data_IF_935554220656
#
_entry.id   IF_935554220656
#
_cell.length_a   1.000
_cell.length_b   1.000
_cell.length_c   1.000
_cell.angle_alpha   90.00
_cell.angle_beta   90.00
_cell.angle_gamma   90.00
#
_symmetry.space_group_name_H-M   'P 1'
#
loop_
_entity.id
_entity.type
_entity.pdbx_description
1 polymer ?
#
# COMPACT_ATOMS: atom_id res chain seq x y z
N UNK A 1 -37.31 -27.24 7.78
CA UNK A 1 -35.91 -27.11 7.05
C UNK A 1 -35.35 -26.01 7.05
N UNK A 2 -34.38 -25.92 7.58
CA UNK A 2 -33.64 -24.57 7.89
C UNK A 2 -32.73 -24.16 6.76
N UNK A 3 -33.10 -23.62 6.00
CA UNK A 3 -31.91 -23.34 4.83
C UNK A 3 -30.31 -22.53 5.38
N UNK A 4 -29.84 -23.44 5.40
CA UNK A 4 -28.24 -23.00 6.04
C UNK A 4 -27.55 -21.99 4.67
N UNK A 5 -27.87 -20.59 4.74
CA UNK A 5 -27.49 -20.05 3.35
C UNK A 5 -25.85 -19.75 3.93
N UNK A 6 -24.95 -20.79 3.61
CA UNK A 6 -23.87 -21.05 3.43
C UNK A 6 -23.43 -19.51 2.78
N UNK A 7 -23.26 -18.45 3.60
CA UNK A 7 -22.63 -16.93 2.35
C UNK A 7 -20.83 -18.06 2.48
N UNK A 8 -20.35 -17.86 1.34
CA UNK A 8 -18.84 -18.33 0.75
C UNK A 8 -18.73 -16.87 0.42
N UNK A 9 -18.03 -16.21 1.62
CA UNK A 9 -17.15 -14.96 1.05
C UNK A 9 -16.72 -14.85 -0.35
N UNK A 10 -17.37 -14.05 -0.57
CA UNK A 10 -16.88 -14.16 -2.15
C UNK A 10 -16.49 -12.27 -2.50
N UNK A 11 -15.26 -11.86 -3.13
CA UNK A 11 -14.70 -11.00 -3.30
C UNK A 11 -15.40 -10.02 -4.60
N UNK A 12 -16.20 -10.54 -4.95
CA UNK A 12 -17.04 -9.64 -5.31
C UNK A 12 -17.81 -8.86 -5.02
N UNK A 13 -18.23 -8.96 -3.34
CA UNK A 13 -18.80 -7.99 -2.62
C UNK A 13 -18.05 -7.31 -2.11
N UNK A 14 -16.98 -7.38 -1.84
CA UNK A 14 -15.96 -6.45 -1.75
C UNK A 14 -15.73 -5.32 -2.56
N UNK A 15 -16.02 -6.10 -3.66
CA UNK A 15 -15.59 -5.00 -5.31
C UNK A 15 -16.80 -4.18 -5.52
N UNK A 16 -17.74 -4.08 -4.93
CA UNK A 16 -19.15 -3.43 -4.73
C UNK A 16 -18.83 -1.77 -4.47
N UNK A 17 -17.82 -1.89 -3.69
CA UNK A 17 -17.53 -0.63 -2.69
C UNK A 17 -15.86 -0.47 -3.48
N UNK A 18 -15.41 0.41 -4.06
CA UNK A 18 -14.10 0.62 -4.69
C UNK A 18 -13.55 0.92 -3.47
N UNK A 19 -13.18 1.67 -2.52
CA UNK A 19 -12.74 1.55 -1.35
C UNK A 19 -12.19 0.45 -0.84
N UNK A 20 -13.39 -0.80 -1.06
CA UNK A 20 -13.07 -1.91 0.16
C UNK A 20 -11.96 -2.53 -1.05
N UNK A 21 -11.74 -2.53 -1.65
CA UNK A 21 -10.52 -2.84 -2.99
C UNK A 21 -9.22 -2.27 -2.47
N UNK A 22 -9.51 -1.24 -1.80
CA UNK A 22 -8.32 -0.28 -1.64
C UNK A 22 -7.94 -1.15 -0.22
N UNK A 23 -8.06 -0.69 0.29
CA UNK A 23 -8.39 -1.08 1.89
C UNK A 23 -7.96 -2.56 2.50
N UNK A 24 -8.45 -3.25 1.49
CA UNK A 24 -8.51 -5.08 1.30
C UNK A 24 -6.94 -5.06 0.92
N UNK A 25 -6.63 -4.92 -0.24
CA UNK A 25 -5.27 -4.85 -0.63
C UNK A 25 -4.44 -4.59 0.70
N UNK A 26 -4.33 -3.62 1.29
CA UNK A 26 -3.59 -3.49 2.65
C UNK A 26 -3.83 -4.09 3.45
N UNK A 27 -5.15 -4.99 3.32
CA UNK A 27 -4.88 -6.03 4.76
C UNK A 27 -4.34 -7.57 4.43
N UNK A 28 -4.03 -7.75 3.28
CA UNK A 28 -3.54 -9.34 2.83
C UNK A 28 -2.04 -8.28 2.61
N UNK A 29 -1.80 -7.45 3.08
CA UNK A 29 -0.55 -7.13 2.74
C UNK A 29 0.28 -7.50 3.29
N UNK A 30 1.73 -8.30 3.12
CA UNK A 30 2.91 -8.95 4.02
C UNK A 30 3.29 -7.90 5.02
N UNK A 31 2.80 -6.82 4.99
CA UNK A 31 3.55 -5.25 5.84
C UNK A 31 2.45 -4.54 7.05
N UNK A 32 2.85 -5.36 7.87
CA UNK A 32 1.98 -4.81 9.24
C UNK A 32 1.81 -3.46 9.37
N UNK A 33 2.93 -2.59 8.71
CA UNK A 33 2.39 -0.90 8.62
C UNK A 33 1.57 -0.90 7.71
N UNK A 34 0.75 -1.44 6.49
CA UNK A 34 -0.03 -1.16 5.55
C UNK A 34 -1.68 -1.72 6.10
N UNK A 35 -1.33 -2.96 6.68
CA UNK A 35 -2.25 -3.47 7.80
C UNK A 35 -3.02 -2.44 8.91
N UNK A 36 -1.87 -1.81 9.71
CA UNK A 36 -2.59 -0.57 10.31
C UNK A 36 -3.10 0.60 10.19
N UNK A 37 -2.71 0.72 8.65
CA UNK A 37 -3.75 1.91 7.88
C UNK A 37 -4.92 1.34 7.13
N UNK A 38 -4.89 -0.07 7.10
CA UNK A 38 -6.38 -0.10 6.82
C UNK A 38 -7.04 -0.24 7.92
N UNK A 39 -6.57 -0.56 9.21
CA UNK A 39 -7.33 -0.83 10.65
C UNK A 39 -7.92 0.31 11.04
N UNK A 40 -6.70 1.72 10.65
CA UNK A 40 -7.02 3.17 11.29
C UNK A 40 -8.38 4.11 10.13
N UNK A 41 -8.13 3.43 8.95
CA UNK A 41 -9.52 3.94 7.68
C UNK A 41 -10.52 3.06 8.46
N UNK A 42 -10.81 1.57 8.86
CA UNK A 42 -11.54 1.00 9.48
C UNK A 42 -12.30 1.67 10.64
N UNK A 43 -11.66 1.83 11.47
CA UNK A 43 -11.87 2.57 13.27
C UNK A 43 -12.46 3.90 12.54
N UNK A 44 -12.12 4.44 11.78
CA UNK A 44 -12.08 6.16 11.43
C UNK A 44 -13.85 6.32 10.50
N UNK A 45 -13.42 5.06 9.68
CA UNK A 45 -14.89 4.57 8.79
C UNK A 45 -14.91 3.46 8.57
N UNK A 46 -15.97 3.05 9.13
CA UNK A 46 -16.57 1.56 9.84
C UNK A 46 -16.89 1.47 8.30
N UNK A 47 -17.28 0.42 7.52
CA UNK A 47 -17.91 0.07 6.62
C UNK A 47 -19.41 -0.67 7.00
N UNK A 48 -20.66 -0.56 6.25
CA UNK A 48 -22.07 -0.93 7.05
C UNK A 48 -21.86 -2.38 6.38
N UNK A 49 -20.92 -2.70 5.33
CA UNK A 49 -21.03 -4.24 4.85
C UNK A 49 -20.46 -4.93 5.94
N UNK A 50 -19.90 -6.24 5.97
CA UNK A 50 -19.51 -6.85 7.10
C UNK A 50 -18.32 -7.32 6.55
N UNK A 51 -17.53 -7.51 4.93
CA UNK A 51 -16.74 -8.09 4.32
C UNK A 51 -15.44 -8.23 4.71
N UNK A 52 -15.27 -6.62 4.71
CA UNK A 52 -13.80 -6.20 4.63
C UNK A 52 -13.52 -5.95 6.18
N UNK A 53 -14.55 -6.01 7.00
CA UNK A 53 -14.70 -6.09 8.65
C UNK A 53 -13.97 -7.78 9.11
N UNK A 54 -14.75 -8.79 8.37
CA UNK A 54 -14.32 -9.89 8.30
C UNK A 54 -12.82 -10.21 7.73
N UNK A 55 -12.38 -9.62 6.58
CA UNK A 55 -11.15 -9.92 6.16
C UNK A 55 -10.34 -9.31 7.34
N UNK A 56 -10.63 -8.03 7.62
CA UNK A 56 -9.89 -7.43 9.52
C UNK A 56 -9.58 -8.23 10.20
N UNK A 57 -11.08 -9.58 10.84
CA UNK A 57 -11.18 -9.99 11.75
C UNK A 57 -10.11 -11.28 11.60
N UNK A 58 -10.06 -11.98 10.01
CA UNK A 58 -8.99 -12.94 9.80
C UNK A 58 -7.44 -12.21 9.83
N UNK A 59 -7.51 -11.41 9.45
CA UNK A 59 -5.88 -11.09 9.56
C UNK A 59 -5.60 -10.62 11.46
N UNK A 60 -6.63 -10.16 12.16
CA UNK A 60 -6.03 -10.20 13.38
C UNK A 60 -5.87 -11.22 14.64
N UNK A 61 -6.72 -12.39 13.56
CA UNK A 61 -6.43 -13.98 14.01
C UNK A 61 -5.16 -14.83 13.98
N UNK A 62 -4.68 -14.34 12.40
CA UNK A 62 -3.57 -15.34 11.94
C UNK A 62 -2.26 -14.40 11.53
N UNK A 63 -2.52 -13.02 12.18
CA UNK A 63 -1.09 -12.35 12.45
C UNK A 63 -0.12 -13.35 13.87
N UNK A 64 0.74 -13.79 13.35
CA UNK A 64 1.88 -14.20 14.80
C UNK A 64 2.07 -13.34 15.05
N UNK A 65 1.85 -12.79 16.21
CA UNK A 65 2.38 -11.84 17.43
C UNK A 65 4.08 -11.71 17.48
N UNK A 66 4.83 -11.67 16.57
CA UNK A 66 6.40 -11.78 16.35
C UNK A 66 6.73 -10.54 17.73
N UNK A 67 7.83 -10.94 18.26
CA UNK A 67 8.38 -9.79 19.63
C UNK A 67 8.88 -8.48 18.68
N UNK A 68 8.04 -8.22 18.00
CA UNK A 68 7.96 -6.76 17.28
C UNK A 68 6.84 -6.01 17.59
N UNK A 69 7.20 -4.59 18.32
CA UNK A 69 5.90 -3.75 18.70
C UNK A 69 5.39 -2.85 17.87
N UNK A 70 5.70 -3.31 16.79
CA UNK A 70 4.50 -2.54 15.18
C UNK A 70 3.54 -3.70 14.90
N UNK A 71 3.88 -4.97 14.98
CA UNK A 71 2.58 -5.83 14.88
C UNK A 71 1.56 -5.84 16.01
N UNK A 72 2.71 -5.80 16.98
CA UNK A 72 1.25 -5.98 18.35
C UNK A 72 0.30 -4.44 18.71
N UNK A 73 1.01 -2.63 17.73
CA UNK A 73 0.25 -1.98 17.63
C UNK A 73 -0.57 -2.09 16.56
N UNK A 74 -0.39 -2.79 15.20
CA UNK A 74 -1.31 -2.94 14.01
C UNK A 74 -2.34 -3.93 14.50
N UNK A 75 -2.22 -5.27 15.27
CA UNK A 75 -3.41 -6.10 15.84
C UNK A 75 -4.03 -5.31 16.63
N UNK A 76 -3.36 -4.74 17.73
CA UNK A 76 -4.57 -3.56 18.78
C UNK A 76 -5.15 -2.89 17.75
N UNK A 77 -4.80 -2.01 17.05
CA UNK A 77 -5.85 -1.06 15.34
C UNK A 77 -6.61 -1.90 15.24
N UNK A 78 -6.47 -3.53 14.43
CA UNK A 78 -7.67 -4.37 14.14
C UNK A 78 -8.86 -4.25 14.56
N UNK A 79 -8.15 -4.88 16.24
CA UNK A 79 -9.32 -4.61 17.25
C UNK A 79 -10.58 -3.30 17.58
N UNK A 80 -9.41 -2.53 17.44
CA UNK A 80 -10.36 -0.97 17.86
C UNK A 80 -11.20 -1.08 16.65
N UNK A 81 -10.86 -1.25 15.37
CA UNK A 81 -11.53 -1.24 13.94
C UNK A 81 -12.87 -2.28 14.18
N UNK A 82 -13.07 -3.68 14.09
CA UNK A 82 -13.69 -4.18 14.89
C UNK A 82 -14.61 -3.89 15.64
N UNK A 83 -14.81 -2.86 17.20
CA UNK A 83 -15.24 -2.71 18.02
C UNK A 83 -15.62 -0.98 17.38
N UNK A 84 -15.38 -0.56 16.65
CA UNK A 84 -15.70 0.55 16.03
C UNK A 84 -17.12 0.80 14.95
N UNK A 85 -17.00 -0.76 14.50
CA UNK A 85 -17.79 -0.80 13.81
C UNK A 85 -19.44 -1.53 14.35
N UNK A 86 -19.23 -1.95 15.69
CA UNK A 86 -20.89 -2.15 16.65
C UNK A 86 -21.30 -3.53 15.89
N UNK A 87 -20.72 -4.00 15.16
CA UNK A 87 -21.44 -5.23 14.55
C UNK A 87 -20.81 -6.94 15.73
N UNK A 88 -22.17 -7.09 16.05
CA UNK A 88 -22.07 -8.08 17.20
C UNK A 88 -21.16 -9.10 16.81
N UNK A 89 -21.43 -9.57 15.50
CA UNK A 89 -20.73 -10.62 15.14
C UNK A 89 -19.06 -10.83 15.16
N UNK A 90 -18.78 -9.83 15.75
CA UNK A 90 -17.30 -10.32 16.08
C UNK A 90 -17.15 -10.45 17.23
N UNK A 91 -18.22 -10.43 18.26
CA UNK A 91 -17.86 -10.45 19.78
C UNK A 91 -17.57 -11.59 20.33
N UNK A 92 -17.85 -12.98 20.11
CA UNK A 92 -17.22 -14.19 20.17
C UNK A 92 -15.88 -14.40 19.53
N UNK A 93 -15.61 -13.83 18.52
CA UNK A 93 -14.03 -13.75 18.16
C UNK A 93 -12.95 -13.27 19.27
N UNK A 94 -13.07 -11.98 19.73
CA UNK A 94 -12.70 -10.90 20.16
C UNK A 94 -12.89 -11.56 21.73
N UNK A 95 -14.00 -12.20 22.11
CA UNK A 95 -14.20 -12.53 23.28
C UNK A 95 -13.14 -14.16 23.69
N UNK A 96 -12.79 -15.04 22.22
CA UNK A 96 -11.75 -16.02 22.24
C UNK A 96 -10.35 -15.61 22.06
N UNK A 97 -9.88 -14.21 21.25
CA UNK A 97 -8.46 -13.83 21.50
C UNK A 97 -8.19 -13.43 22.56
N UNK A 98 -9.12 -12.57 23.59
CA UNK A 98 -8.95 -12.39 24.70
C UNK A 98 -8.24 -13.45 25.75
N UNK A 99 -8.54 -14.39 26.02
CA UNK A 99 -8.47 -15.78 26.35
C UNK A 99 -7.50 -15.94 26.00
N UNK A 100 -7.16 -16.14 24.87
CA UNK A 100 -5.50 -16.70 24.50
C UNK A 100 -4.73 -15.54 24.69
N UNK A 101 -4.80 -14.62 23.90
CA UNK A 101 -3.76 -13.31 23.93
C UNK A 101 -3.01 -12.98 24.99
N UNK A 102 -1.40 -13.19 24.78
CA UNK A 102 -0.05 -12.80 26.02
C UNK A 102 -0.23 -11.77 26.11
N UNK A 103 -0.16 -10.80 25.14
CA UNK A 103 0.22 -9.28 25.06
C UNK A 103 -1.28 -8.23 25.89
N UNK A 104 -0.90 -7.60 26.76
CA UNK A 104 -1.58 -6.72 27.57
C UNK A 104 -2.06 -5.70 26.65
N UNK A 105 -0.94 -5.28 25.76
CA UNK A 105 -1.56 -4.81 24.97
C UNK A 105 -2.75 -4.45 23.80
N UNK A 106 -2.84 -5.35 23.22
CA UNK A 106 -4.03 -6.18 22.64
C UNK A 106 -5.43 -6.61 23.45
N UNK A 107 -5.12 -6.90 24.65
CA UNK A 107 -6.07 -7.50 25.22
C UNK A 107 -6.87 -6.22 26.36
N UNK A 108 -6.13 -5.16 26.49
CA UNK A 108 -6.47 -3.86 26.93
C UNK A 108 -7.63 -3.87 25.30
N UNK A 109 -7.27 -3.33 24.20
CA UNK A 109 -8.02 -2.70 22.95
C UNK A 109 -9.05 -3.92 22.31
N UNK A 110 -8.60 -5.28 22.54
CA UNK A 110 -9.84 -6.06 22.69
C UNK A 110 -10.94 -5.76 23.87
N UNK A 111 -10.83 -5.66 25.21
CA UNK A 111 -11.54 -5.13 25.89
C UNK A 111 -12.86 -4.02 25.35
N UNK A 112 -11.45 -3.08 25.51
CA UNK A 112 -12.47 -1.42 24.80
C UNK A 112 -13.52 -2.18 23.87
N UNK A 113 -13.08 -2.90 22.40
CA UNK A 113 -13.33 -3.17 21.27
C UNK A 113 -15.12 -3.66 21.61
N UNK A 114 -14.65 -4.77 22.84
CA UNK A 114 -16.31 -5.55 23.41
C UNK A 114 -17.18 -4.48 24.14
N UNK A 115 -16.73 -3.74 24.96
CA UNK A 115 -17.41 -2.40 25.48
C UNK A 115 -18.36 -1.94 23.65
N UNK A 116 -17.77 -1.41 23.11
CA UNK A 116 -18.27 -0.75 22.01
C UNK A 116 -19.14 -2.04 21.25
N UNK A 117 -18.97 -2.95 21.57
CA UNK A 117 -20.07 -3.10 20.77
C UNK A 117 -20.87 -3.63 21.59
N UNK A 118 -21.04 -3.93 23.01
CA UNK A 118 -21.87 -4.45 23.86
C UNK A 118 -21.94 -5.48 23.85
N UNK A 119 -23.87 -6.21 24.63
CA UNK A 119 -23.98 -7.38 24.82
C UNK A 119 -24.92 -8.06 23.74
N UNK A 120 -25.10 -7.70 23.10
CA UNK A 120 -26.03 -8.09 21.46
C UNK A 120 -26.25 -9.25 21.68
N UNK A 121 -26.97 -10.10 20.81
CA UNK A 121 -27.06 -11.32 19.90
C UNK A 121 -26.98 -10.94 18.70
N UNK A 122 -26.02 -12.00 18.06
CA UNK A 122 -26.27 -11.71 16.53
C UNK A 122 -25.04 -13.04 16.11
N UNK A 123 -25.35 -13.50 14.80
CA UNK A 123 -24.26 -14.60 14.17
C UNK A 123 -23.41 -13.89 14.37
N UNK A 124 -22.77 -15.31 14.81
CA UNK A 124 -21.13 -14.79 14.91
C UNK A 124 -20.32 -15.19 13.32
N UNK A 125 -19.04 -14.50 13.36
CA UNK A 125 -18.44 -14.51 11.84
C UNK A 125 -17.66 -16.23 12.08
N UNK A 126 -18.11 -16.66 10.73
CA UNK A 126 -17.58 -18.02 10.43
C UNK A 126 -16.37 -17.38 9.59
N UNK A 127 -14.87 -18.11 10.37
CA UNK A 127 -13.76 -17.68 9.26
C UNK A 127 -12.65 -19.04 9.20
N UNK A 128 -13.36 -20.23 8.89
CA UNK A 128 -13.06 -21.43 8.81
C UNK A 128 -12.64 -21.94 7.96
N UNK A 129 -13.05 -21.60 6.72
CA UNK A 129 -12.91 -21.77 5.29
C UNK A 129 -12.42 -20.28 4.97
N UNK A 130 -12.33 -19.20 5.45
CA UNK A 130 -11.86 -18.02 4.90
C UNK A 130 -10.16 -18.41 3.98
N UNK A 131 -10.32 -18.86 2.70
CA UNK A 131 -9.21 -18.62 1.82
C UNK A 131 -8.44 -17.12 1.71
N UNK A 132 -7.38 -16.82 2.26
CA UNK A 132 -6.59 -14.88 2.22
C UNK A 132 -5.57 -15.25 1.21
N UNK A 133 -5.08 -16.37 0.77
CA UNK A 133 -4.16 -16.28 -0.72
C UNK A 133 -5.58 -16.14 -2.10
N UNK A 134 -6.76 -16.76 -2.08
CA UNK A 134 -7.98 -16.48 -2.99
C UNK A 134 -8.13 -15.38 -2.81
N UNK A 135 -7.91 -14.61 -1.57
CA UNK A 135 -8.52 -13.34 -1.72
C UNK A 135 -7.53 -12.28 -2.24
N UNK A 136 -6.07 -12.29 -1.38
CA UNK A 136 -5.34 -11.22 -2.23
C UNK A 136 -5.43 -11.41 -3.63
N UNK A 137 -4.82 -12.82 -4.19
CA UNK A 137 -5.02 -13.01 -5.72
C UNK A 137 -6.30 -12.08 -6.36
N UNK A 138 -7.61 -12.52 -5.72
CA UNK A 138 -8.83 -11.61 -6.64
C UNK A 138 -8.81 -10.77 -6.30
N UNK A 139 -8.14 -10.02 -4.99
CA UNK A 139 -7.97 -8.06 -4.93
C UNK A 139 -6.89 -7.66 -6.07
N UNK A 140 -5.72 -8.87 -6.30
CA UNK A 140 -4.70 -7.98 -7.17
C UNK A 140 -5.53 -8.39 -8.81
N UNK A 141 -5.81 -8.84 -9.06
CA UNK A 141 -6.54 -9.30 -10.25
C UNK A 141 -7.37 -8.13 -10.71
N UNK A 142 -7.82 -7.94 -9.84
CA UNK A 142 -9.13 -6.23 -9.88
C UNK A 142 -8.00 -5.23 -9.85
N UNK A 143 -6.85 -5.10 -8.89
CA UNK A 143 -5.96 -4.08 -9.49
C UNK A 143 -5.47 -4.25 -10.91
N UNK A 144 -4.90 -5.51 -11.25
CA UNK A 144 -3.96 -5.34 -12.12
C UNK A 144 -4.27 -5.01 -13.63
N UNK A 145 -6.05 -5.38 -14.08
CA UNK A 145 -6.85 -4.64 -14.94
C UNK A 145 -7.14 -3.64 -15.11
N UNK A 146 -6.60 -2.73 -14.13
CA UNK A 146 -6.95 -1.31 -14.15
C UNK A 146 -5.83 -1.00 -15.71
N UNK A 147 -6.41 0.03 -16.22
CA UNK A 147 -5.84 0.64 -17.36
C UNK A 147 -6.82 2.23 -17.69
N UNK A 148 -5.69 3.13 -17.24
CA UNK A 148 -6.36 4.64 -16.89
C UNK A 148 -5.74 5.48 -18.21
N UNK A 149 -6.17 6.40 -18.50
CA UNK A 149 -6.15 7.40 -19.33
C UNK A 149 -5.59 8.53 -18.42
N UNK A 150 -3.62 8.94 -19.02
CA UNK A 150 -2.95 9.80 -18.33
C UNK A 150 -3.54 11.55 -18.36
N UNK A 151 -4.61 11.24 -19.29
CA UNK A 151 -5.52 12.95 -19.33
C UNK A 151 -6.87 12.80 -18.14
N UNK A 152 -7.31 12.03 -17.88
CA UNK A 152 -7.89 11.88 -16.96
C UNK A 152 -7.18 11.72 -15.43
N UNK A 153 -6.37 11.36 -15.50
CA UNK A 153 -5.54 11.22 -14.18
C UNK A 153 -5.16 13.13 -13.91
N UNK A 154 -4.72 13.61 -15.14
CA UNK A 154 -4.35 14.73 -15.00
C UNK A 154 -4.93 15.51 -14.41
N UNK A 155 -6.59 15.48 -14.71
CA UNK A 155 -7.57 16.60 -14.63
C UNK A 155 -8.27 16.23 -13.13
N UNK A 156 -7.45 15.12 -12.23
CA UNK A 156 -7.96 15.58 -10.62
C UNK A 156 -7.16 16.51 -9.79
N UNK A 157 -7.85 17.25 -9.14
CA UNK A 157 -7.71 18.25 -8.05
C UNK A 157 -7.14 17.55 -7.00
N UNK A 158 -5.89 18.23 -6.70
CA UNK A 158 -5.79 18.58 -5.00
C UNK A 158 -6.78 18.48 -4.19
N UNK A 159 -7.28 18.29 -3.23
CA UNK A 159 -8.32 18.38 -2.20
C UNK A 159 -9.01 17.17 -2.73
N UNK A 160 -9.41 16.57 -3.93
CA UNK A 160 -10.25 15.52 -4.12
C UNK A 160 -10.23 14.57 -3.09
N UNK A 161 -11.72 13.65 -2.97
CA UNK A 161 -11.55 12.48 -2.20
C UNK A 161 -11.07 11.49 -2.76
N UNK A 162 -10.99 10.42 -1.87
CA UNK A 162 -10.68 9.14 -2.38
C UNK A 162 -11.48 8.20 -3.07
N UNK A 163 -12.70 8.49 -3.15
CA UNK A 163 -13.93 8.05 -3.75
C UNK A 163 -14.10 8.49 -4.71
N UNK A 164 -13.72 9.80 -4.79
CA UNK A 164 -14.01 10.60 -6.58
C UNK A 164 -13.03 10.03 -7.03
N UNK A 165 -11.79 9.94 -6.76
CA UNK A 165 -10.94 9.57 -7.77
C UNK A 165 -10.89 8.16 -8.19
N UNK A 166 -11.13 7.51 -6.88
CA UNK A 166 -11.68 5.77 -7.58
C UNK A 166 -13.17 5.50 -8.28
N UNK A 167 -13.96 6.66 -8.09
CA UNK A 167 -15.19 6.75 -9.27
C UNK A 167 -14.75 7.87 -10.91
N UNK A 168 -13.46 7.94 -11.00
CA UNK A 168 -13.02 8.67 -12.18
C UNK A 168 -12.09 7.77 -12.95
N UNK A 169 -11.17 7.44 -11.98
CA UNK A 169 -10.50 6.17 -12.33
C UNK A 169 -10.16 4.96 -12.11
N UNK A 170 -10.92 4.18 -11.56
CA UNK A 170 -11.18 2.99 -11.19
C UNK A 170 -10.28 2.10 -10.15
N UNK A 171 -9.59 1.02 -10.01
CA UNK A 171 -8.76 0.27 -9.38
C UNK A 171 -7.09 0.73 -9.14
N UNK A 172 -6.49 1.27 -8.20
CA UNK A 172 -5.00 1.52 -8.41
C UNK A 172 -4.85 -0.08 -8.81
N UNK A 173 -3.88 0.06 -10.02
CA UNK A 173 -2.73 -1.17 -9.63
C UNK A 173 -1.70 -1.64 -8.36
N UNK A 174 -1.40 -0.36 -7.46
CA UNK A 174 -0.92 -0.78 -6.21
C UNK A 174 -1.31 0.33 -5.11
N UNK A 175 -1.61 -0.45 -4.04
CA UNK A 175 -1.60 0.49 -2.74
C UNK A 175 -0.88 0.24 -1.95
N UNK A 176 -0.07 1.25 -0.99
CA UNK A 176 0.18 0.95 0.25
C UNK A 176 0.51 2.29 0.97
N UNK A 177 1.15 2.53 2.11
CA UNK A 177 1.66 3.32 2.68
C UNK A 177 2.70 4.35 2.54
N UNK A 178 2.67 5.65 2.21
CA UNK A 178 4.01 6.63 2.24
C UNK A 178 3.81 7.99 3.93
N UNK A 179 4.91 6.97 4.22
CA UNK A 179 5.85 7.47 5.42
C UNK A 179 6.33 8.97 5.09
N UNK A 180 6.21 9.92 6.47
CA UNK A 180 7.71 10.99 6.33
C UNK A 180 7.32 11.59 7.00
N UNK A 181 8.27 12.05 7.66
CA UNK A 181 8.12 13.01 8.80
C UNK A 181 7.89 14.53 8.23
N UNK A 182 7.61 15.05 8.72
CA UNK A 182 7.31 17.24 8.59
C UNK A 182 7.39 17.82 9.65
N UNK A 183 8.33 18.64 9.41
CA UNK A 183 8.15 19.99 10.98
C UNK A 183 7.38 20.54 10.75
N UNK A 184 6.55 20.85 11.56
CA UNK A 184 5.63 21.62 11.36
C UNK A 184 5.92 22.54 13.25
N UNK A 185 5.92 23.99 13.02
CA UNK A 185 6.01 24.91 13.49
C UNK A 185 4.96 24.68 15.12
N UNK A 186 5.56 24.84 16.32
CA UNK A 186 5.21 24.41 17.50
C UNK A 186 4.70 23.23 17.99
N UNK A 187 4.49 21.92 16.98
CA UNK A 187 4.08 20.90 17.46
C UNK A 187 5.40 19.77 17.05
N UNK A 188 6.89 20.86 16.44
CA UNK A 188 8.11 19.63 16.04
C UNK A 188 7.64 18.85 15.30
N UNK A 189 8.27 17.56 15.13
CA UNK A 189 8.28 16.58 14.07
C UNK A 189 7.15 16.38 14.28
N UNK A 190 6.07 15.74 13.16
CA UNK A 190 5.37 14.87 13.08
C UNK A 190 5.64 14.26 11.45
N UNK A 191 5.09 13.08 12.44
CA UNK A 191 4.84 11.33 11.60
C UNK A 191 4.05 11.66 10.29
N UNK A 192 3.60 11.49 9.42
CA UNK A 192 2.72 12.00 8.69
C UNK A 192 2.61 10.42 7.94
N UNK A 193 1.70 9.28 8.08
CA UNK A 193 0.97 8.03 7.56
C UNK A 193 -0.20 8.51 6.03
N UNK A 194 0.55 8.71 4.75
CA UNK A 194 -0.17 8.69 4.05
C UNK A 194 -0.86 7.26 3.36
N UNK A 195 -2.14 7.43 2.85
CA UNK A 195 -2.37 6.35 1.59
C UNK A 195 -1.74 6.88 0.64
N UNK A 196 -1.11 5.82 -0.25
CA UNK A 196 -0.37 5.96 -1.70
C UNK A 196 -1.23 5.17 -2.53
N UNK A 197 -1.74 5.16 -3.73
CA UNK A 197 -1.91 4.73 -4.77
C UNK A 197 -1.20 4.69 -6.14
N UNK A 198 -1.11 3.49 -6.97
CA UNK A 198 -0.33 4.07 -8.17
C UNK A 198 -1.20 3.32 -9.34
N UNK A 199 -1.00 4.03 -10.15
CA UNK A 199 -1.66 3.86 -11.37
C UNK A 199 -0.46 3.73 -12.99
N UNK A 200 -0.19 2.26 -13.21
CA UNK A 200 0.44 1.96 -14.34
C UNK A 200 0.03 3.04 -15.22
N UNK A 201 1.11 3.71 -15.92
CA UNK A 201 1.26 4.70 -17.04
C UNK A 201 0.52 5.71 -16.62
N UNK A 202 0.52 6.07 -15.68
CA UNK A 202 -0.57 7.49 -15.16
C UNK A 202 0.31 8.06 -14.18
N UNK A 203 0.32 7.27 -13.00
CA UNK A 203 0.71 8.23 -12.04
C UNK A 203 0.92 7.22 -11.00
N UNK A 204 1.32 8.06 -9.66
CA UNK A 204 0.90 7.97 -8.27
C UNK A 204 0.13 9.32 -7.30
N UNK A 205 -0.47 8.79 -6.23
CA UNK A 205 -1.49 9.94 -5.60
C UNK A 205 -1.20 9.69 -4.51
N UNK A 206 -0.89 10.45 -3.35
CA UNK A 206 -0.53 10.58 -1.81
C UNK A 206 -1.88 11.25 -1.13
N UNK A 207 -2.55 10.52 -0.64
CA UNK A 207 -3.95 10.57 0.36
C UNK A 207 -3.50 10.80 1.71
N UNK A 208 -4.06 12.08 2.82
CA UNK A 208 -4.20 11.78 4.13
C UNK A 208 -5.49 11.46 4.30
N UNK A 209 -5.37 11.33 5.55
CA UNK A 209 -7.30 11.18 6.33
C UNK A 209 -7.01 12.13 7.11
N UNK A 210 -8.26 12.99 6.77
CA UNK A 210 -8.57 14.30 7.28
C UNK A 210 -10.12 14.64 7.23
N UNK A 211 -10.69 14.50 9.06
CA UNK A 211 -11.75 14.86 9.58
C UNK A 211 -12.77 13.57 8.87
N UNK A 212 -12.40 12.16 8.95
CA UNK A 212 -12.60 10.88 8.43
C UNK A 212 -12.83 10.78 6.70
N UNK A 213 -11.95 11.90 6.36
CA UNK A 213 -12.00 11.44 4.71
C UNK A 213 -10.66 11.55 3.80
N UNK A 214 -10.51 10.17 3.41
CA UNK A 214 -9.39 10.39 2.48
C UNK A 214 -9.40 11.45 1.55
N UNK A 215 -8.10 12.20 1.86
CA UNK A 215 -8.15 13.75 0.82
C UNK A 215 -6.74 13.86 0.23
N UNK A 216 -7.08 13.63 -1.22
CA UNK A 216 -5.70 14.13 -1.91
C UNK A 216 -4.84 15.11 -2.03
N UNK A 217 -3.83 14.47 -1.18
CA UNK A 217 -2.89 15.97 -1.15
C UNK A 217 -1.92 16.41 -2.09
N UNK A 218 -1.19 14.67 -2.73
CA UNK A 218 -0.10 15.11 -4.01
C UNK A 218 -0.46 14.38 -4.67
N UNK A 219 -0.22 14.31 -6.02
CA UNK A 219 -0.58 13.77 -7.56
C UNK A 219 0.91 13.63 -8.11
N UNK A 220 1.83 12.99 -8.71
CA UNK A 220 2.88 12.73 -9.27
C UNK A 220 2.74 12.01 -10.57
N UNK A 221 2.64 12.97 -11.51
CA UNK A 221 2.41 12.53 -13.27
C UNK A 221 3.76 11.47 -13.38
N UNK A 222 3.21 10.09 -13.51
CA UNK A 222 4.56 9.32 -14.71
C UNK A 222 4.91 10.07 -16.46
N UNK A 223 6.34 9.98 -16.60
CA UNK A 223 6.82 10.96 -17.40
C UNK A 223 5.69 10.54 -18.58
N UNK A 224 6.38 11.13 -19.98
CA UNK A 224 5.57 10.51 -21.19
C UNK A 224 6.27 9.49 -21.61
N UNK A 225 6.05 8.66 -21.32
CA UNK A 225 6.39 6.77 -21.57
C UNK A 225 5.42 6.20 -22.11
N UNK A 226 5.63 6.20 -23.65
CA UNK A 226 4.68 5.79 -24.79
C UNK A 226 5.34 3.87 -24.23
N UNK A 227 4.06 2.91 -23.24
CA UNK A 227 4.22 1.55 -23.08
C UNK A 227 3.73 0.89 -24.34
N UNK A 228 3.28 1.24 -24.70
CA UNK A 228 2.38 0.77 -26.18
C UNK A 228 3.52 -0.77 -26.57
N UNK A 229 4.62 -0.20 -26.84
CA UNK A 229 5.87 -1.35 -26.90
C UNK A 229 6.67 -2.14 -26.53
N UNK A 230 6.14 -2.36 -24.99
CA UNK A 230 6.97 -2.85 -23.98
C UNK A 230 6.15 -4.34 -23.65
N UNK A 231 7.03 -5.54 -24.00
CA UNK A 231 6.92 -6.61 -23.33
C UNK A 231 6.04 -6.69 -22.72
N UNK A 232 4.88 -7.65 -22.60
CA UNK A 232 3.81 -8.13 -21.54
C UNK A 232 4.80 -8.19 -20.09
N UNK A 233 6.00 -9.45 -20.48
CA UNK A 233 6.57 -9.72 -19.71
C UNK A 233 7.36 -8.50 -18.35
N UNK A 234 7.90 -7.52 -19.73
CA UNK A 234 8.67 -6.37 -19.19
C UNK A 234 7.53 -5.71 -18.51
N UNK A 235 6.01 -5.14 -18.72
CA UNK A 235 5.35 -4.44 -18.14
C UNK A 235 4.99 -5.11 -16.85
N UNK A 236 4.95 -6.61 -17.19
CA UNK A 236 4.28 -7.00 -15.28
C UNK A 236 5.77 -6.83 -14.25
N UNK A 237 7.01 -6.96 -15.17
CA UNK A 237 8.70 -7.12 -13.99
C UNK A 237 7.76 -5.24 -13.63
N UNK A 238 7.93 -4.23 -14.45
CA UNK A 238 7.85 -2.93 -14.13
C UNK A 238 6.63 -2.62 -12.98
N UNK A 239 5.79 -3.27 -13.52
CA UNK A 239 4.50 -3.31 -12.53
C UNK A 239 4.74 -3.39 -10.85
N UNK A 240 5.58 -4.37 -11.01
CA UNK A 240 6.03 -5.47 -9.73
C UNK A 240 7.30 -4.14 -9.23
N UNK A 241 7.88 -3.57 -9.95
CA UNK A 241 9.06 -2.98 -9.55
C UNK A 241 8.58 -1.52 -9.13
N UNK A 242 7.18 -1.24 -9.39
CA UNK A 242 6.66 0.26 -9.43
C UNK A 242 5.43 -0.16 -7.55
N UNK A 243 5.50 -1.49 -7.76
CA UNK A 243 4.50 -2.18 -6.37
C UNK A 243 4.57 -1.51 -4.98
N UNK A 244 3.84 -1.27 -3.99
CA UNK A 244 4.45 -0.44 -2.66
C UNK A 244 4.51 -2.19 -1.77
N UNK A 245 4.48 -2.91 -2.47
CA UNK A 245 5.63 -3.63 -1.29
C UNK A 245 6.66 -4.31 -1.71
N UNK A 246 7.41 -3.88 -0.46
CA UNK A 246 8.94 -3.49 -0.70
C UNK A 246 9.89 -4.66 -0.89
N UNK A 247 8.81 -6.37 -0.64
CA UNK A 247 9.81 -7.21 -0.80
C UNK A 247 9.34 -8.32 -2.24
N UNK A 248 8.32 -7.59 -2.68
CA UNK A 248 7.85 -7.81 -3.99
C UNK A 248 8.93 -6.87 -5.08
N UNK A 249 8.92 -5.34 -4.44
CA UNK A 249 9.52 -4.43 -5.29
C UNK A 249 11.70 -4.73 -5.21
N UNK A 250 12.23 -5.38 -3.89
CA UNK A 250 13.47 -6.29 -3.91
C UNK A 250 13.50 -7.34 -4.92
N UNK A 251 12.54 -8.15 -4.74
CA UNK A 251 12.91 -9.48 -5.99
C UNK A 251 12.72 -9.41 -7.19
N UNK A 252 12.28 -8.15 -8.01
CA UNK A 252 11.74 -8.08 -9.14
C UNK A 252 12.89 -7.16 -9.22
N UNK A 253 13.43 -5.89 -8.21
CA UNK A 253 14.78 -5.16 -8.45
C UNK A 253 15.56 -6.05 -9.01
N UNK A 254 16.11 -7.20 -8.29
CA UNK A 254 17.12 -8.42 -8.66
C UNK A 254 16.71 -9.26 -10.09
N UNK A 255 15.65 -9.51 -10.01
CA UNK A 255 15.41 -10.22 -11.43
C UNK A 255 15.96 -8.94 -12.44
N UNK A 256 15.17 -7.93 -12.53
CA UNK A 256 15.84 -6.91 -13.47
C UNK A 256 16.75 -5.99 -14.12
N UNK A 257 17.81 -6.35 -12.67
CA UNK A 257 19.32 -6.76 -12.78
C UNK A 257 20.03 -8.26 -13.45
N UNK A 258 19.48 -9.28 -13.22
CA UNK A 258 19.49 -10.18 -13.85
C UNK A 258 19.40 -10.31 -15.58
N UNK A 259 17.98 -10.37 -15.19
CA UNK A 259 17.52 -10.27 -16.95
C UNK A 259 18.12 -8.86 -17.95
N UNK A 260 18.91 -8.32 -17.38
CA UNK A 260 19.03 -6.74 -18.04
C UNK A 260 17.98 -5.98 -18.34
N UNK A 261 17.60 -5.66 -17.72
CA UNK A 261 15.97 -4.63 -18.41
C UNK A 261 17.02 -3.27 -18.60
N UNK A 262 16.45 -3.03 -20.25
CA UNK A 262 17.42 -1.74 -20.63
C UNK A 262 16.39 -0.87 -21.42
N UNK A 263 14.81 -1.19 -21.72
CA UNK A 263 13.84 -0.90 -22.09
C UNK A 263 13.82 0.84 -20.94
N UNK A 264 13.65 1.79 -21.91
CA UNK A 264 14.13 3.55 -21.12
C UNK A 264 12.91 3.52 -20.79
N UNK A 265 11.62 3.41 -21.61
CA UNK A 265 10.64 3.72 -20.72
C UNK A 265 9.97 2.89 -19.27
N UNK A 266 10.31 1.76 -19.26
CA UNK A 266 10.30 1.21 -17.88
C UNK A 266 11.15 1.42 -16.85
N UNK A 267 12.56 1.95 -17.50
CA UNK A 267 13.60 2.94 -16.40
C UNK A 267 13.14 3.88 -16.20
N UNK A 268 12.69 4.78 -16.89
CA UNK A 268 12.08 6.10 -16.47
C UNK A 268 11.28 6.42 -15.55
N UNK A 269 10.47 4.83 -15.39
CA UNK A 269 9.35 4.80 -14.56
C UNK A 269 10.02 4.53 -12.84
N UNK A 270 11.25 3.91 -12.98
CA UNK A 270 12.05 3.38 -11.78
C UNK A 270 12.51 4.41 -11.29
N UNK A 271 13.37 5.49 -12.21
CA UNK A 271 13.66 6.81 -11.77
C UNK A 271 12.81 8.11 -11.11
N UNK A 272 11.75 7.53 -11.29
CA UNK A 272 10.19 8.93 -10.78
C UNK A 272 10.37 8.26 -9.88
N UNK A 273 9.94 6.80 -9.80
CA UNK A 273 9.57 6.14 -8.22
C UNK A 273 10.43 6.27 -7.15
N UNK A 274 12.14 6.48 -7.65
CA UNK A 274 12.75 6.29 -6.45
C UNK A 274 13.30 7.96 -6.01
N UNK A 275 12.93 9.22 -6.96
CA UNK A 275 12.82 10.49 -6.69
C UNK A 275 11.51 11.10 -5.80
N UNK A 276 10.40 10.08 -6.02
CA UNK A 276 8.90 10.32 -5.35
C UNK A 276 9.39 9.70 -4.25
N UNK A 277 10.05 8.45 -3.82
CA UNK A 277 10.34 7.73 -2.11
C UNK A 277 11.52 8.12 -2.09
N UNK A 278 12.00 9.36 -2.47
CA UNK A 278 13.50 9.48 -1.97
C UNK A 278 13.53 9.87 -0.40
N UNK A 279 12.55 10.50 0.20
CA UNK A 279 12.59 11.35 1.46
C UNK A 279 11.49 10.14 2.88
N UNK A 280 11.44 8.64 1.85
CA UNK A 280 10.55 7.90 2.70
C UNK A 280 11.40 7.40 3.90
N UNK A 281 10.79 7.36 5.22
CA UNK A 281 11.17 6.54 6.50
C UNK A 281 11.12 5.14 6.60
N UNK A 282 10.20 4.58 5.84
CA UNK A 282 10.35 3.03 6.01
C UNK A 282 11.33 2.46 5.53
N UNK A 283 11.94 1.47 6.27
CA UNK A 283 13.23 1.15 6.26
C UNK A 283 13.43 -0.12 5.20
N UNK A 284 11.55 -0.61 4.89
CA UNK A 284 11.99 -1.76 3.78
C UNK A 284 12.02 -1.28 2.85
N UNK A 285 11.17 -0.14 2.39
CA UNK A 285 11.26 0.08 1.01
C UNK A 285 11.60 1.32 0.84
N UNK A 286 12.61 1.75 2.20
CA UNK A 286 14.11 2.60 1.62
C UNK A 286 15.09 1.58 1.18
N UNK A 287 15.32 0.38 1.47
CA UNK A 287 16.47 -0.36 0.69
C UNK A 287 15.45 -1.12 -0.36
N UNK A 288 14.30 -0.82 -1.34
CA UNK A 288 13.66 -1.73 -1.99
C UNK A 288 13.99 -0.26 -3.27
N UNK A 289 14.33 1.28 -2.65
CA UNK A 289 14.07 2.15 -3.47
C UNK A 289 15.71 2.58 -3.58
N UNK A 290 16.94 1.43 -2.66
CA UNK A 290 18.12 1.11 -3.13
C UNK A 290 18.40 0.46 -3.86
N UNK A 291 17.66 -0.49 -4.26
CA UNK A 291 17.98 -1.89 -5.25
C UNK A 291 17.27 -0.90 -6.23
N UNK A 292 15.96 -0.20 -6.60
CA UNK A 292 16.01 0.17 -7.77
C UNK A 292 17.23 1.51 -8.39
N UNK A 293 18.03 2.13 -7.27
CA UNK A 293 18.72 2.95 -8.05
C UNK A 293 20.01 1.85 -8.51
N UNK A 294 20.22 0.61 -8.08
CA UNK A 294 21.19 -0.54 -8.83
C UNK A 294 20.57 -1.24 -10.34
N UNK A 295 19.05 -1.08 -10.23
CA UNK A 295 18.34 -1.51 -11.66
C UNK A 295 18.87 -0.09 -12.43
N UNK A 296 18.80 1.21 -12.61
CA UNK A 296 19.17 1.79 -12.76
C UNK A 296 20.50 2.19 -13.41
N UNK A 297 21.42 1.95 -12.74
CA UNK A 297 23.15 1.54 -12.93
C UNK A 297 23.27 0.39 -13.99
N UNK A 298 22.80 -1.21 -13.33
CA UNK A 298 22.64 -2.42 -14.31
C UNK A 298 22.62 -1.91 -15.87
N UNK A 299 21.32 -1.13 -16.00
CA UNK A 299 21.47 -0.64 -17.75
C UNK A 299 22.04 -0.40 -18.88
N UNK A 300 22.95 0.50 -17.71
CA UNK A 300 24.57 0.96 -18.22
C UNK A 300 24.08 2.47 -19.53
N UNK A 301 22.65 2.97 -18.92
CA UNK A 301 22.12 3.91 -19.58
C UNK A 301 22.17 5.23 -18.68
N UNK A 302 22.94 6.35 -19.52
CA UNK A 302 23.62 7.48 -18.49
C UNK A 302 22.74 8.39 -18.53
N UNK A 303 21.53 8.44 -19.26
CA UNK A 303 19.99 9.07 -18.85
C UNK A 303 19.90 9.33 -17.43
N UNK A 304 20.36 8.39 -17.22
CA UNK A 304 19.55 8.23 -15.29
C UNK A 304 21.11 8.80 -14.22
N UNK A 305 22.37 9.37 -14.92
CA UNK A 305 23.38 9.66 -13.94
C UNK A 305 22.70 10.94 -13.20
N UNK A 306 21.74 12.02 -13.74
CA UNK A 306 21.83 13.69 -13.29
C UNK A 306 20.75 13.29 -12.14
N UNK A 307 19.50 12.37 -12.82
CA UNK A 307 18.78 12.09 -11.97
C UNK A 307 19.16 11.69 -10.14
N UNK A 308 19.89 10.24 -10.60
CA UNK A 308 21.06 10.00 -9.19
C UNK A 308 21.42 10.97 -8.47
N UNK A 309 22.08 11.99 -9.53
CA UNK A 309 22.82 12.83 -8.46
C UNK A 309 21.75 13.65 -8.07
N UNK A 310 21.03 14.47 -8.51
CA UNK A 310 19.83 14.35 -7.81
C UNK A 310 18.94 14.04 -6.00
N UNK A 311 19.21 12.84 -6.76
CA UNK A 311 18.55 11.65 -5.42
C UNK A 311 19.61 11.73 -4.60
N UNK A 312 21.11 11.78 -4.78
CA UNK A 312 22.33 11.49 -3.46
C UNK A 312 22.32 12.93 -2.92
N UNK A 313 21.84 13.98 -3.55
CA UNK A 313 21.94 15.49 -2.89
C UNK A 313 20.75 15.69 -1.81
N UNK A 314 19.48 14.95 -2.07
CA UNK A 314 18.35 15.68 -1.99
C UNK A 314 17.73 14.57 -1.07
N UNK A 315 18.21 13.44 -1.19
CA UNK A 315 17.50 12.16 -0.44
C UNK A 315 17.25 12.32 1.41
N UNK A 316 16.05 12.47 1.68
CA UNK A 316 16.26 12.54 3.04
C UNK A 316 16.49 10.95 4.03
N UNK A 317 16.20 10.05 2.75
CA UNK A 317 16.75 8.38 3.08
C UNK A 317 18.28 8.35 2.94
N UNK A 318 18.56 8.36 4.02
CA UNK A 318 20.81 8.02 4.31
C UNK A 318 20.95 6.79 3.11
N UNK A 319 19.97 5.63 3.04
CA UNK A 319 20.15 4.05 2.56
C UNK A 319 20.40 4.55 0.91
N UNK A 320 19.41 5.48 0.36
CA UNK A 320 19.09 5.89 -0.86
C UNK A 320 20.10 6.52 -1.26
N UNK A 321 20.28 7.45 -0.95
CA UNK A 321 21.21 8.27 -0.93
C UNK A 321 22.68 7.30 -1.36
N UNK A 322 23.16 6.79 -0.38
CA UNK A 322 23.87 6.07 -0.06
C UNK A 322 23.84 5.30 -1.62
N UNK A 323 23.04 4.34 -2.01
CA UNK A 323 23.03 3.84 -3.33
C UNK A 323 23.12 4.38 -4.68
N UNK A 324 21.99 5.95 -4.55
CA UNK A 324 22.14 6.51 -5.72
C UNK A 324 23.71 7.19 -6.14
N UNK A 325 24.33 7.64 -5.33
CA UNK A 325 26.09 7.79 -5.16
C UNK A 325 26.61 7.02 -5.74
N UNK A 326 26.32 5.92 -5.75
CA UNK A 326 27.36 4.63 -5.69
C UNK A 326 27.07 3.78 -7.08
N UNK A 327 25.38 4.20 -7.80
CA UNK A 327 24.99 3.80 -9.05
C UNK A 327 25.46 4.57 -9.91
N UNK A 328 25.29 6.11 -9.42
CA UNK A 328 25.86 6.99 -10.58
C UNK A 328 27.30 6.74 -11.63
N UNK A 329 28.04 6.45 -10.25
CA UNK A 329 29.31 6.34 -10.85
C UNK A 329 29.90 5.44 -11.90
N UNK A 330 28.55 4.27 -12.08
CA UNK A 330 28.56 4.19 -13.07
C UNK A 330 28.43 3.75 -14.40
N UNK A 331 27.65 5.00 -14.67
CA UNK A 331 26.73 5.61 -15.61
C UNK A 331 27.90 6.37 -15.94
N UNK A 332 28.11 6.64 -17.86
CA UNK A 332 28.53 7.73 -18.47
C UNK A 332 27.72 8.95 -18.72
N UNK A 333 27.55 10.00 -19.24
CA UNK A 333 26.98 11.30 -18.95
C UNK A 333 26.28 11.57 -20.98
N UNK A 334 26.78 9.79 -21.59
CA UNK A 334 26.27 10.13 -23.30
C UNK A 334 25.32 10.56 -23.55
N UNK A 335 23.93 10.69 -23.07
CA UNK A 335 22.86 10.42 -23.27
C UNK A 335 22.17 11.95 -22.77
N UNK A 336 20.74 12.24 -23.64
CA UNK A 336 20.14 13.38 -22.79
C UNK A 336 19.24 13.05 -21.31
N UNK A 337 19.83 13.66 -20.56
CA UNK A 337 19.48 13.37 -18.84
C UNK A 337 18.13 13.26 -18.89
N UNK A 338 17.65 12.57 -18.23
CA UNK A 338 16.40 12.12 -17.34
C UNK A 338 15.40 13.27 -16.79
N UNK A 339 15.00 13.81 -17.10
CA UNK A 339 13.66 14.65 -15.83
C UNK A 339 12.36 14.28 -15.13
N UNK A 340 12.63 14.42 -14.32
CA UNK A 340 11.69 13.82 -12.62
C UNK A 340 10.70 15.13 -13.00
N UNK A 341 9.10 14.38 -12.94
CA UNK A 341 8.22 14.99 -13.39
C UNK A 341 7.36 15.33 -11.01
#
# INVERSE_FOLDING_TARGET
MLILLLVTFSTMSLAVEPRNVVFGLLLVSDNAADNKLAAKDLYHLPPESPELLDLAAWVLINSELENNGEQEDTLAWLAKALGASKQVRYRELLLELQSKTSSKKLRRYIKDALKEIGDGQGEAVDLTDFDAEQVKKELTELAANAQVSKKEFLQLSVGASLEDVLTELGQPNSVGQYVRTSFRPFLGNVRLQNLRISYLNAGSMEFSLDKNVWVLKNAYTQSEIDTTDVDPTELALVSQLLSSDYNLVRKSAREAIATKLSNTAALDQVAQRIWELKDIEDKGMGDAMAWLCKVLASSGNGRYHDVLNKIYEQAGNKKIAKYAKSSKRKLSRTEPSFQVQ
#
